data_IF_143790488968
#
_entry.id   IF_143790488968
#
_cell.length_a   1.000
_cell.length_b   1.000
_cell.length_c   1.000
_cell.angle_alpha   90.00
_cell.angle_beta   90.00
_cell.angle_gamma   90.00
#
_symmetry.space_group_name_H-M   'P 1'
#
loop_
_entity.id
_entity.type
_entity.pdbx_description
1 polymer ?
#
# COMPACT_ATOMS: atom_id res chain seq x y z
N UNK A 1 15.34 1.95 0.09
CA UNK A 1 15.66 0.54 -1.28
C UNK A 1 14.99 0.87 -2.21
N UNK A 2 15.21 0.06 -3.38
CA UNK A 2 14.66 0.14 -4.57
C UNK A 2 13.36 -0.56 -4.44
N UNK A 3 12.23 0.01 -5.65
CA UNK A 3 10.58 -0.62 -5.78
C UNK A 3 10.55 -2.04 -6.21
N UNK A 4 9.80 -2.59 -5.28
CA UNK A 4 10.14 -4.65 -6.04
C UNK A 4 7.96 -4.62 -5.92
N UNK A 5 8.25 -5.79 -6.64
CA UNK A 5 6.67 -6.93 -6.39
C UNK A 5 6.69 -7.32 -5.82
N UNK A 6 5.04 -7.38 -5.01
CA UNK A 6 5.16 -9.08 -4.22
C UNK A 6 3.69 -9.38 -5.33
N UNK A 7 4.01 -10.82 -5.63
CA UNK A 7 2.57 -11.40 -6.31
C UNK A 7 1.91 -12.41 -5.06
N UNK A 8 0.41 -12.42 -5.13
CA UNK A 8 -0.06 -13.13 -4.11
C UNK A 8 -0.90 -13.89 -4.84
N UNK A 9 -1.10 -15.28 -4.87
CA UNK A 9 -1.92 -15.97 -5.80
C UNK A 9 -2.84 -17.00 -4.87
N UNK A 10 -4.46 -16.43 -4.78
CA UNK A 10 -4.99 -16.79 -3.93
C UNK A 10 -5.53 -18.06 -5.12
N UNK A 11 -5.74 -19.29 -5.21
CA UNK A 11 -6.39 -20.18 -6.20
C UNK A 11 -5.81 -19.93 -7.32
N UNK A 12 -6.56 -19.21 -8.03
CA UNK A 12 -6.88 -19.60 -9.57
C UNK A 12 -6.49 -17.74 -9.71
N UNK A 13 -6.41 -16.72 -8.96
CA UNK A 13 -6.53 -15.38 -9.20
C UNK A 13 -4.57 -15.14 -9.09
N UNK A 14 -4.15 -13.86 -9.47
CA UNK A 14 -3.24 -13.40 -9.30
C UNK A 14 -3.25 -12.26 -8.90
N UNK A 15 -2.61 -11.71 -7.35
CA UNK A 15 -2.74 -9.95 -7.58
C UNK A 15 -1.48 -9.25 -7.51
N UNK A 16 -1.14 -8.61 -8.13
CA UNK A 16 0.45 -7.82 -8.31
C UNK A 16 0.34 -6.72 -8.10
N UNK A 17 1.05 -6.63 -6.85
CA UNK A 17 1.34 -5.36 -5.87
C UNK A 17 2.74 -4.74 -5.96
N UNK A 18 3.24 -3.27 -6.15
CA UNK A 18 4.07 -2.66 -6.68
C UNK A 18 4.45 -1.74 -5.26
N UNK A 19 5.41 -2.33 -4.76
CA UNK A 19 5.92 -1.58 -3.22
C UNK A 19 6.49 -0.39 -3.52
N UNK A 20 6.75 0.72 -2.89
CA UNK A 20 6.87 1.91 -3.08
C UNK A 20 8.30 2.28 -1.86
N UNK A 21 9.36 2.05 -1.50
CA UNK A 21 9.99 2.42 -0.55
C UNK A 21 10.18 4.38 -0.48
N UNK A 22 9.74 4.70 0.70
CA UNK A 22 9.75 5.71 1.14
C UNK A 22 11.20 6.56 1.65
N UNK A 23 10.80 8.08 2.07
CA UNK A 23 11.54 8.40 3.08
C UNK A 23 11.34 7.90 4.62
N UNK A 24 12.28 7.68 5.82
CA UNK A 24 11.44 7.13 6.90
C UNK A 24 11.01 6.09 6.92
N UNK A 25 11.01 5.27 6.17
CA UNK A 25 10.98 3.39 6.59
C UNK A 25 9.61 3.37 6.18
N UNK A 26 8.59 4.19 5.32
CA UNK A 26 7.54 4.16 4.98
C UNK A 26 7.38 3.51 3.89
N UNK A 27 6.10 2.54 3.11
CA UNK A 27 6.17 1.79 2.17
C UNK A 27 4.34 2.49 1.39
N UNK A 28 4.76 2.69 0.09
CA UNK A 28 3.11 2.94 -0.56
C UNK A 28 3.10 2.09 -1.62
N UNK A 29 1.89 1.53 -1.68
CA UNK A 29 1.32 0.02 -1.90
C UNK A 29 0.48 0.35 -3.44
N UNK A 30 1.22 0.20 -4.53
CA UNK A 30 0.49 1.05 -5.65
C UNK A 30 -0.31 -0.81 -6.35
N UNK A 31 -1.08 -1.09 -6.60
CA UNK A 31 -2.17 -1.81 -7.27
C UNK A 31 -2.77 -1.13 -8.76
N UNK A 32 -2.30 -2.04 -9.99
CA UNK A 32 -2.62 -1.11 -11.11
C UNK A 32 -2.25 0.23 -11.28
N UNK A 33 -1.38 1.04 -11.06
CA UNK A 33 -0.68 2.18 -11.24
C UNK A 33 -1.65 3.47 -10.42
N UNK A 34 -2.22 3.00 -9.48
CA UNK A 34 -3.06 3.47 -8.52
C UNK A 34 -2.81 3.09 -6.62
N UNK A 35 -2.87 4.02 -6.22
CA UNK A 35 -2.51 4.21 -4.42
C UNK A 35 -3.32 3.23 -3.82
N UNK A 36 -2.79 2.17 -3.07
CA UNK A 36 -4.20 1.49 -2.52
C UNK A 36 -3.46 1.73 -1.30
N UNK A 37 -2.30 2.38 -0.37
CA UNK A 37 -2.49 2.78 0.39
C UNK A 37 -0.84 2.99 0.89
N UNK A 38 -0.32 3.43 2.39
CA UNK A 38 0.74 3.49 2.65
C UNK A 38 0.91 2.86 3.99
N UNK A 39 1.89 2.17 4.10
CA UNK A 39 2.71 1.24 5.58
C UNK A 39 3.58 1.60 6.05
N UNK A 40 3.74 1.53 7.55
CA UNK A 40 4.48 2.13 8.43
C UNK A 40 4.64 1.24 9.32
N UNK A 41 6.03 1.39 9.89
CA UNK A 41 6.22 0.15 11.57
C UNK A 41 5.87 1.31 12.82
N UNK A 42 5.12 0.86 13.06
CA UNK A 42 4.46 1.51 14.51
C UNK A 42 5.09 2.10 15.52
N UNK A 43 4.76 2.90 16.61
CA UNK A 43 6.00 3.33 17.46
C UNK A 43 6.71 2.69 18.17
N UNK A 44 6.22 1.15 18.23
CA UNK A 44 6.52 0.28 19.27
C UNK A 44 7.80 -0.56 18.71
N UNK A 45 7.72 -0.67 17.69
CA UNK A 45 8.11 -1.03 16.70
C UNK A 45 7.76 -2.67 16.59
N UNK A 46 7.15 -3.21 16.81
CA UNK A 46 6.06 -4.48 17.15
C UNK A 46 5.14 -4.65 16.05
N UNK A 47 4.63 -3.61 15.31
CA UNK A 47 3.27 -3.60 14.50
C UNK A 47 3.34 -3.14 13.59
N UNK A 48 3.09 -3.43 12.53
CA UNK A 48 2.64 -2.80 10.99
C UNK A 48 1.26 -1.75 11.18
N UNK A 49 1.54 -0.60 10.90
CA UNK A 49 0.42 0.32 11.19
C UNK A 49 -0.05 0.64 9.15
N UNK A 50 -1.29 1.18 8.59
CA UNK A 50 -1.62 1.85 7.80
C UNK A 50 -2.16 3.13 7.62
N UNK A 51 -1.75 3.91 7.23
CA UNK A 51 -3.00 5.04 6.46
C UNK A 51 -3.85 5.09 6.30
N UNK A 52 -4.79 5.60 7.40
CA UNK A 52 -6.32 6.04 6.33
C UNK A 52 -6.66 6.08 5.15
N UNK A 53 -7.66 5.97 4.23
CA UNK A 53 -7.42 6.43 2.86
C UNK A 53 -8.09 8.24 2.89
N UNK A 54 -8.49 8.65 4.06
CA UNK A 54 -8.68 10.07 4.20
C UNK A 54 -7.44 10.81 4.32
N UNK A 55 -6.27 10.31 4.74
CA UNK A 55 -4.93 11.22 5.49
C UNK A 55 -4.02 10.69 4.41
N UNK A 56 -4.18 9.62 3.28
CA UNK A 56 -3.18 9.07 2.17
C UNK A 56 -3.15 10.23 0.96
N UNK A 57 -1.57 10.60 1.28
CA UNK A 57 -0.84 11.48 0.53
C UNK A 57 -0.78 11.53 -1.14
N UNK A 58 -1.67 11.07 -1.99
CA UNK A 58 -1.06 10.65 -3.10
C UNK A 58 0.23 10.31 -4.06
N UNK A 59 0.69 11.87 -3.60
CA UNK A 59 2.50 11.93 -3.94
C UNK A 59 2.16 11.88 -5.90
N UNK A 60 1.28 12.13 -6.64
CA UNK A 60 0.86 12.08 -8.04
C UNK A 60 0.46 10.76 -8.69
N UNK A 61 0.13 9.60 -7.86
CA UNK A 61 -0.88 8.60 -8.03
C UNK A 61 -2.44 9.14 -8.03
N UNK A 62 -3.33 8.60 -8.78
CA UNK A 62 -4.52 8.42 -8.64
C UNK A 62 -5.07 7.04 -7.31
N UNK A 63 -5.34 7.79 -6.60
CA UNK A 63 -5.76 6.75 -4.89
C UNK A 63 -7.06 5.90 -5.70
N UNK A 64 -6.55 4.34 -5.08
CA UNK A 64 -7.64 3.57 -5.72
C UNK A 64 -8.70 3.79 -4.84
N UNK A 65 -10.51 3.99 -5.16
CA UNK A 65 -11.12 4.27 -4.95
C UNK A 65 -11.65 2.73 -4.31
N UNK A 66 -11.18 2.12 -2.85
CA UNK A 66 -12.32 1.24 -2.97
C UNK A 66 -12.64 1.83 -1.35
N UNK A 67 -14.23 1.47 -0.84
CA UNK A 67 -15.39 2.11 -0.25
C UNK A 67 -14.66 1.10 0.88
N UNK A 68 -14.03 1.36 2.20
CA UNK A 68 -14.22 0.80 3.52
C UNK A 68 -15.51 -0.06 3.56
N UNK A 69 -16.44 0.32 3.33
CA UNK A 69 -17.89 -0.55 3.69
C UNK A 69 -18.43 -1.35 3.31
N UNK A 70 -17.55 -1.76 1.55
CA UNK A 70 -17.89 -3.45 0.92
C UNK A 70 -18.02 -4.19 1.31
N UNK A 71 -17.45 -4.18 2.45
CA UNK A 71 -16.99 -5.62 2.97
C UNK A 71 -18.32 -6.42 4.25
#
# INVERSE_FOLDING_TARGET
MDPFNIIIKPGASQVDLNIHPQEAGTYKIIYHGALLGEIFMGSDGENWEAVTADELEPGGFPVYSYDETSG
#
